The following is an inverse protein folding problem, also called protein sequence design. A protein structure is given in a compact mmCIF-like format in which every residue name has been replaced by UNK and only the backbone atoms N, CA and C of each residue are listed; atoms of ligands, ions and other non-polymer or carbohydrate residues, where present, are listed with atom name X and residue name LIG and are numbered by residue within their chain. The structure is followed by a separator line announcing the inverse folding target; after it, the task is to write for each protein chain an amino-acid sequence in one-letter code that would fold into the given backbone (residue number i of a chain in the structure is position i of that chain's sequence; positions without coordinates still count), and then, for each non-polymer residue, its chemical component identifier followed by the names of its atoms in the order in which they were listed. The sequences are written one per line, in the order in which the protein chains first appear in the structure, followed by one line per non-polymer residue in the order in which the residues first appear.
data_IF_670596932907
#
_entry.id   IF_670596932907
#
_cell.length_a   1.000
_cell.length_b   1.000
_cell.length_c   1.000
_cell.angle_alpha   90.00
_cell.angle_beta   90.00
_cell.angle_gamma   90.00
#
_symmetry.space_group_name_H-M   'P 1'
#
loop_
_entity.id
_entity.type
_entity.pdbx_description
1 polymer ?
#
# COMPACT_ATOMS: atom_id res chain seq x y z
N UNK A 1 10.46 51.06 -50.15
CA UNK A 1 10.15 51.64 -49.81
C UNK A 1 8.74 51.15 -49.00
N UNK A 2 8.95 49.94 -48.03
CA UNK A 2 7.66 49.21 -47.31
C UNK A 2 7.63 49.84 -45.81
N UNK A 3 6.92 50.23 -45.43
CA UNK A 3 6.64 50.93 -43.94
C UNK A 3 5.91 49.87 -43.54
N UNK A 4 6.52 49.07 -42.33
CA UNK A 4 5.78 48.34 -41.14
C UNK A 4 5.25 49.02 -40.38
N UNK A 5 4.18 48.86 -40.20
CA UNK A 5 3.20 49.32 -39.37
C UNK A 5 3.45 48.60 -37.61
N UNK A 6 4.01 49.27 -36.66
CA UNK A 6 4.49 49.05 -35.44
C UNK A 6 3.06 48.08 -34.14
N UNK A 7 2.85 47.08 -34.01
CA UNK A 7 1.87 47.23 -33.11
C UNK A 7 2.39 47.36 -31.70
N UNK A 8 1.76 48.33 -31.11
CA UNK A 8 1.22 48.17 -29.47
C UNK A 8 0.85 47.77 -28.54
N UNK A 9 1.71 46.36 -28.01
CA UNK A 9 0.68 45.82 -27.48
C UNK A 9 0.64 46.62 -25.76
N UNK A 10 -0.61 46.93 -25.28
CA UNK A 10 -0.72 47.64 -23.88
C UNK A 10 -1.12 46.21 -23.54
N UNK A 11 -0.31 46.08 -22.18
CA UNK A 11 -0.21 45.83 -21.03
C UNK A 11 -1.60 45.60 -19.77
N UNK A 12 -2.48 45.02 -19.95
CA UNK A 12 -3.22 45.13 -19.11
C UNK A 12 -2.86 44.54 -17.96
N UNK A 13 -2.41 45.54 -16.85
CA UNK A 13 -2.87 44.79 -15.45
C UNK A 13 -3.50 44.31 -15.06
N UNK A 14 -3.73 43.09 -15.13
CA UNK A 14 -4.97 42.30 -13.88
C UNK A 14 -4.76 42.63 -12.34
N UNK A 15 -5.67 42.73 -12.02
CA UNK A 15 -5.75 43.07 -10.68
C UNK A 15 -5.20 41.06 -9.85
N UNK A 16 -4.64 41.58 -9.31
CA UNK A 16 -4.27 40.15 -8.60
C UNK A 16 -5.13 40.21 -7.22
N UNK A 17 -6.07 39.80 -7.11
CA UNK A 17 -6.79 39.08 -6.23
C UNK A 17 -8.02 38.12 -6.55
N UNK A 18 -7.32 37.01 -7.19
CA UNK A 18 -8.44 35.80 -7.24
C UNK A 18 -7.82 34.44 -6.27
N UNK A 19 -8.40 35.00 -4.75
CA UNK A 19 -8.54 33.58 -4.20
C UNK A 19 -8.81 32.07 -4.96
N UNK A 20 -7.22 31.69 -4.73
CA UNK A 20 -7.39 30.37 -5.06
C UNK A 20 -7.79 29.56 -4.51
N UNK A 21 -9.40 28.70 -4.45
CA UNK A 21 -9.64 27.92 -3.41
C UNK A 21 -8.76 26.33 -3.16
N UNK A 22 -8.41 26.97 -2.38
CA UNK A 22 -7.69 25.41 -1.72
C UNK A 22 -8.51 24.58 -1.31
N UNK A 23 -7.93 23.33 -1.81
CA UNK A 23 -8.84 22.17 -1.68
C UNK A 23 -8.38 21.22 -0.34
N UNK A 24 -8.22 21.98 0.42
CA UNK A 24 -7.77 21.39 1.74
C UNK A 24 -7.77 19.65 2.58
N UNK A 25 -9.06 19.16 2.08
CA UNK A 25 -9.48 18.17 2.48
C UNK A 25 -8.65 16.57 1.35
N UNK A 26 -8.36 17.25 0.40
CA UNK A 26 -8.00 15.33 -0.07
C UNK A 26 -6.59 15.57 0.05
N UNK A 27 -5.70 16.81 0.32
CA UNK A 27 -4.01 16.51 1.07
C UNK A 27 -4.16 15.99 2.63
N UNK A 28 -4.76 16.09 3.21
CA UNK A 28 -4.99 15.68 4.84
C UNK A 28 -5.15 14.81 5.10
N UNK A 29 -6.17 14.24 4.22
CA UNK A 29 -6.26 12.50 4.31
C UNK A 29 -5.47 11.99 3.06
N UNK A 30 -4.92 11.88 2.85
CA UNK A 30 -3.59 11.89 1.79
C UNK A 30 -2.35 11.33 2.54
N UNK A 31 -2.20 12.16 3.00
CA UNK A 31 -1.04 12.52 4.42
C UNK A 31 -0.94 11.47 5.74
N UNK A 32 -2.43 11.87 6.03
CA UNK A 32 -2.87 10.70 7.24
C UNK A 32 -2.58 9.50 6.75
N UNK A 33 -3.19 9.03 5.77
CA UNK A 33 -2.54 7.39 5.01
C UNK A 33 -1.43 7.12 4.98
N UNK A 34 -0.41 8.04 4.31
CA UNK A 34 1.07 7.85 4.11
C UNK A 34 1.42 7.41 5.75
N UNK A 35 1.24 8.22 6.96
CA UNK A 35 1.81 8.33 8.07
C UNK A 35 1.63 6.72 8.47
N UNK A 36 0.29 6.24 8.52
CA UNK A 36 -0.11 5.15 8.86
C UNK A 36 0.49 3.88 8.25
N UNK A 37 0.51 3.92 6.76
CA UNK A 37 1.66 3.02 6.17
C UNK A 37 3.30 2.92 6.24
N UNK A 38 3.99 3.69 6.72
CA UNK A 38 4.95 4.20 7.14
C UNK A 38 5.14 4.17 8.75
N UNK A 39 4.36 3.29 9.80
CA UNK A 39 4.52 3.51 11.17
C UNK A 39 4.49 2.12 11.30
N UNK A 40 4.18 1.39 10.54
CA UNK A 40 4.00 -0.21 11.32
C UNK A 40 5.49 -0.90 10.90
N UNK A 41 5.53 -1.71 12.21
CA UNK A 41 6.42 -2.72 12.79
C UNK A 41 7.27 -3.31 11.28
N UNK A 42 6.43 -4.48 10.95
CA UNK A 42 6.39 -4.53 9.41
C UNK A 42 5.79 -3.72 8.03
N UNK A 43 6.24 -2.65 7.97
CA UNK A 43 6.51 -1.67 6.72
C UNK A 43 7.08 -2.33 5.71
N UNK A 44 6.27 -1.74 4.47
CA UNK A 44 7.23 -1.90 3.51
C UNK A 44 8.60 -0.64 3.61
N UNK A 45 9.87 -0.87 4.05
CA UNK A 45 10.48 -0.26 4.70
C UNK A 45 10.98 0.96 3.60
N UNK A 46 11.71 0.09 2.42
CA UNK A 46 12.77 0.75 1.65
C UNK A 46 12.16 1.82 0.54
N UNK A 47 10.61 2.61 0.86
CA UNK A 47 9.90 2.87 0.11
C UNK A 47 9.95 4.15 0.14
N UNK A 48 10.34 4.95 -1.11
CA UNK A 48 10.21 6.61 -0.36
C UNK A 48 9.07 7.07 -0.34
N UNK A 49 9.16 8.56 0.17
CA UNK A 49 7.58 9.18 0.01
C UNK A 49 7.21 9.29 -1.32
N UNK A 50 7.97 9.65 -2.42
CA UNK A 50 6.69 9.73 -3.80
C UNK A 50 6.59 8.00 -4.01
N UNK A 51 7.46 7.06 -3.98
CA UNK A 51 7.17 5.73 -4.26
C UNK A 51 5.69 5.47 -3.54
N UNK A 52 5.08 5.52 -2.16
CA UNK A 52 3.87 5.82 -1.77
C UNK A 52 3.00 6.14 -2.49
N UNK A 53 3.63 7.76 -2.66
CA UNK A 53 2.36 8.45 -3.62
C UNK A 53 1.93 7.85 -4.98
N UNK A 54 3.25 7.18 -5.35
CA UNK A 54 2.75 6.55 -6.54
C UNK A 54 1.45 4.88 -6.60
N UNK A 55 1.92 4.64 -5.58
CA UNK A 55 1.49 3.38 -5.17
C UNK A 55 -0.22 3.69 -4.81
N UNK A 56 -0.53 4.81 -3.40
CA UNK A 56 -1.22 4.83 -3.22
C UNK A 56 -2.69 4.99 -4.40
N UNK A 57 -2.48 6.45 -5.08
CA UNK A 57 -2.97 6.78 -5.92
C UNK A 57 -2.98 6.27 -7.33
N UNK A 58 -2.92 4.55 -7.79
CA UNK A 58 -2.99 3.80 -8.32
C UNK A 58 -3.75 2.46 -7.49
N UNK A 59 -4.00 2.77 -6.63
CA UNK A 59 -3.95 1.76 -5.17
C UNK A 59 -6.05 2.24 -5.36
N UNK A 60 -7.03 1.18 -4.88
CA UNK A 60 -8.33 1.29 -4.85
C UNK A 60 -8.33 0.76 -3.33
N UNK A 61 -9.40 1.90 -3.07
CA UNK A 61 -9.90 2.16 -1.28
C UNK A 61 -11.59 0.84 -1.41
N UNK A 62 -11.01 0.10 -0.39
CA UNK A 62 -12.04 -1.26 0.25
C UNK A 62 -11.96 -1.71 1.49
N UNK A 63 -13.10 -1.60 1.50
CA UNK A 63 -13.57 -2.02 3.21
C UNK A 63 -14.33 -3.39 3.06
N UNK A 64 -13.81 -4.09 3.92
CA UNK A 64 -13.91 -6.05 4.45
C UNK A 64 -14.26 -5.35 5.97
N UNK A 65 -16.01 -5.73 6.00
CA UNK A 65 -16.81 -5.85 7.24
C UNK A 65 -16.16 -7.14 8.18
N UNK A 66 -16.58 -7.48 9.33
CA UNK A 66 -15.73 -8.42 10.38
C UNK A 66 -16.20 -9.67 9.92
N UNK A 67 -15.54 -10.97 9.46
CA UNK A 67 -15.48 -11.96 9.16
C UNK A 67 -15.14 -12.23 7.51
N UNK A 68 -15.32 -10.76 7.06
CA UNK A 68 -14.98 -11.22 5.08
C UNK A 68 -13.58 -11.70 5.28
N UNK A 69 -13.59 -12.11 3.56
CA UNK A 69 -12.02 -12.59 3.65
C UNK A 69 -11.75 -11.89 2.95
N UNK A 70 -10.04 -11.56 3.11
CA UNK A 70 -9.51 -10.45 1.99
C UNK A 70 -9.02 -11.42 0.92
N UNK A 71 -8.05 -12.71 1.44
CA UNK A 71 -7.30 -13.34 0.61
C UNK A 71 -7.98 -15.22 1.46
N UNK A 72 -7.66 -15.86 0.41
CA UNK A 72 -8.42 -17.75 0.64
C UNK A 72 -7.35 -18.47 0.41
N UNK A 73 -6.94 -18.96 1.23
CA UNK A 73 -5.77 -20.09 1.21
C UNK A 73 -6.10 -20.80 0.01
N UNK A 74 -4.72 -21.47 -1.34
CA UNK A 74 -5.25 -22.08 -2.50
C UNK A 74 -5.62 -21.39 -3.22
N UNK A 75 -6.28 -20.35 -3.39
CA UNK A 75 -6.95 -19.52 -4.29
C UNK A 75 -6.24 -18.62 -4.79
N UNK A 76 -6.51 -18.30 -6.29
CA UNK A 76 -5.68 -17.22 -7.16
C UNK A 76 -6.26 -15.90 -6.55
N UNK A 77 -5.32 -15.45 -6.25
CA UNK A 77 -5.13 -13.76 -5.64
C UNK A 77 -4.46 -12.74 -7.08
N UNK A 78 -5.23 -11.55 -7.00
CA UNK A 78 -4.28 -10.90 -8.67
C UNK A 78 -3.78 -9.37 -7.80
N UNK A 79 -4.00 -9.23 -6.03
CA UNK A 79 -4.28 -8.03 -5.51
C UNK A 79 -3.24 -8.31 -4.10
N UNK A 80 -2.61 -7.54 -4.18
CA UNK A 80 -2.06 -6.75 -2.81
C UNK A 80 -2.46 -5.95 -2.00
N UNK A 81 -2.87 -6.04 -0.81
CA UNK A 81 -3.53 -5.58 0.02
C UNK A 81 -2.58 -4.85 1.55
N UNK A 82 -2.80 -3.32 1.24
CA UNK A 82 -2.12 -2.44 2.13
C UNK A 82 -3.25 -2.46 3.32
N UNK A 83 -2.84 -2.71 4.47
CA UNK A 83 -3.82 -2.03 5.88
C UNK A 83 -4.04 -0.21 6.19
N UNK A 84 -5.07 -0.29 6.14
CA UNK A 84 -5.20 1.67 6.33
C UNK A 84 -5.60 1.31 7.92
N UNK A 85 -6.59 0.52 8.07
CA UNK A 85 -7.16 0.13 9.66
C UNK A 85 -7.78 -0.71 9.65
N UNK A 86 -8.02 -0.86 11.18
CA UNK A 86 -8.88 -2.12 11.86
C UNK A 86 -7.45 -3.23 11.99
N UNK A 87 -7.54 -4.80 11.89
CA UNK A 87 -7.10 -5.80 12.18
C UNK A 87 -8.15 -6.76 11.42
N UNK A 88 -6.99 -7.93 11.12
CA UNK A 88 -6.91 -9.57 10.61
C UNK A 88 -6.26 -10.29 10.77
N UNK A 89 -6.60 -11.70 10.67
CA UNK A 89 -6.21 -12.44 11.26
C UNK A 89 -5.57 -13.51 9.84
N UNK A 90 -4.22 -13.86 10.27
CA UNK A 90 -4.09 -14.56 9.06
C UNK A 90 -4.15 -16.14 9.54
N UNK A 91 -4.59 -17.35 8.79
CA UNK A 91 -4.88 -18.44 9.46
C UNK A 91 -4.13 -19.81 8.45
N UNK A 92 -3.68 -20.76 8.45
CA UNK A 92 -3.47 -22.01 8.00
C UNK A 92 -4.73 -22.92 7.35
N UNK A 93 -4.94 -23.66 6.59
CA UNK A 93 -6.09 -24.64 6.07
C UNK A 93 -6.71 -25.35 7.27
N UNK A 94 -5.54 -25.23 8.48
CA UNK A 94 -6.10 -26.31 9.46
C UNK A 94 -6.85 -25.50 10.39
N UNK A 95 -6.71 -23.76 10.42
CA UNK A 95 -7.23 -23.07 11.00
C UNK A 95 -6.56 -22.67 11.76
N UNK A 96 -5.40 -23.17 12.12
CA UNK A 96 -4.25 -22.74 13.42
C UNK A 96 -4.13 -21.04 12.76
N UNK A 97 -3.63 -20.30 13.94
CA UNK A 97 -3.42 -18.46 13.77
C UNK A 97 -1.76 -18.69 13.47
N UNK A 98 -1.55 -18.12 12.70
CA UNK A 98 0.20 -17.85 12.09
C UNK A 98 0.23 -16.09 12.58
N UNK A 99 -0.80 -15.45 12.37
CA UNK A 99 -0.20 -14.07 13.09
C UNK A 99 -1.35 -13.25 12.71
N UNK A 100 -1.15 -11.92 13.21
CA UNK A 100 -2.08 -10.55 13.55
C UNK A 100 -1.95 -9.73 12.06
N UNK A 101 -2.50 -9.03 11.59
CA UNK A 101 -1.46 -7.85 10.52
C UNK A 101 -2.51 -6.76 10.57
N UNK A 102 -2.05 -5.56 11.14
CA UNK A 102 -2.42 -4.22 11.31
C UNK A 102 -2.70 -2.92 10.11
N UNK A 103 -2.50 -2.00 10.73
CA UNK A 103 -2.36 -0.45 9.56
C UNK A 103 -0.98 -0.35 9.19
N UNK A 104 -0.67 -0.16 8.34
CA UNK A 104 0.47 -0.18 7.37
C UNK A 104 1.43 -1.74 7.08
N UNK A 105 0.60 -2.41 7.71
CA UNK A 105 1.05 -3.90 7.38
C UNK A 105 0.27 -4.59 5.50
N UNK A 106 1.47 -5.44 4.99
CA UNK A 106 0.68 -5.98 3.73
C UNK A 106 0.33 -7.74 4.04
N UNK A 107 -0.39 -8.11 2.83
CA UNK A 107 -0.89 -9.21 2.92
C UNK A 107 -1.28 -9.26 1.07
N UNK A 108 -0.79 -10.74 1.30
CA UNK A 108 -1.26 -10.80 -0.60
C UNK A 108 0.05 -11.10 -1.28
N UNK A 109 1.00 -10.78 -0.73
CA UNK A 109 2.65 -10.60 -1.16
C UNK A 109 3.17 -11.38 -1.63
N UNK A 110 2.96 -13.02 -0.59
CA UNK A 110 3.45 -13.96 -1.15
C UNK A 110 2.96 -14.32 -2.24
N UNK A 111 1.80 -14.26 -2.94
CA UNK A 111 0.93 -14.73 -4.11
C UNK A 111 1.65 -14.00 -5.28
N UNK A 112 1.80 -12.86 -4.91
CA UNK A 112 2.32 -11.83 -5.53
C UNK A 112 3.92 -12.13 -5.94
N UNK A 113 4.97 -12.32 -5.55
CA UNK A 113 6.10 -12.62 -5.84
C UNK A 113 6.81 -14.15 -6.24
N UNK A 114 5.51 -15.69 -5.90
CA UNK A 114 5.48 -16.58 -6.17
C UNK A 114 4.33 -16.43 -7.90
N UNK A 115 3.75 -15.47 -8.14
CA UNK A 115 2.95 -15.69 -9.27
C UNK A 115 2.27 -16.94 -9.13
N UNK A 116 1.48 -17.20 -7.72
CA UNK A 116 0.94 -18.30 -7.22
C UNK A 116 -0.27 -17.84 -6.67
N UNK A 117 -0.74 -19.14 -5.80
CA UNK A 117 -2.27 -19.25 -5.37
C UNK A 117 -1.85 -18.26 -3.74
N UNK A 118 -3.04 -17.56 -3.18
CA UNK A 118 -2.87 -17.04 -1.71
C UNK A 118 -2.13 -18.52 -0.79
N UNK A 119 -1.46 -17.93 0.16
CA UNK A 119 -0.46 -19.08 1.26
C UNK A 119 -1.05 -19.46 2.20
N UNK A 120 -1.73 -18.34 2.11
CA UNK A 120 -2.86 -18.55 4.08
C UNK A 120 -4.58 -17.82 3.59
N UNK A 121 -4.99 -17.96 4.01
CA UNK A 121 -6.10 -17.28 4.61
C UNK A 121 -6.30 -15.71 5.56
N UNK A 122 -6.97 -14.70 5.12
CA UNK A 122 -6.48 -13.76 5.79
C UNK A 122 -8.19 -12.93 6.00
N UNK A 123 -8.90 -12.98 6.99
CA UNK A 123 -9.69 -12.55 7.65
C UNK A 123 -10.09 -11.38 8.20
N UNK A 124 -11.06 -10.39 8.33
CA UNK A 124 -11.15 -9.58 8.98
C UNK A 124 -11.73 -9.50 10.41
N UNK A 125 -10.90 -9.10 11.86
CA UNK A 125 -11.28 -9.29 12.97
C UNK A 125 -12.59 -8.29 12.96
N UNK A 126 -12.37 -7.26 12.07
CA UNK A 126 -13.39 -6.12 12.32
C UNK A 126 -13.48 -5.23 11.25
N UNK A 127 -14.09 -4.20 10.87
CA UNK A 127 -13.86 -3.66 10.06
C UNK A 127 -12.35 -3.37 9.24
N UNK A 128 -11.99 -3.61 8.54
CA UNK A 128 -10.69 -3.35 7.89
C UNK A 128 -10.99 -2.83 6.49
N UNK A 129 -9.78 -1.43 6.71
CA UNK A 129 -10.13 -0.64 5.30
C UNK A 129 -8.99 -0.91 4.76
N UNK A 130 -8.70 -0.68 3.73
CA UNK A 130 -7.13 -1.61 2.62
C UNK A 130 -7.09 -0.43 1.79
N UNK A 131 -5.90 -0.31 1.29
CA UNK A 131 -5.27 0.56 -0.61
C UNK A 131 -5.49 -1.41 -0.96
N UNK A 132 -5.99 -1.50 -2.04
CA UNK A 132 -6.01 -2.71 -2.53
C UNK A 132 -5.49 -2.37 -4.41
N UNK A 133 -4.25 -2.90 -4.28
CA UNK A 133 -3.34 -2.70 -5.42
C UNK A 133 -3.42 -3.99 -6.50
N UNK A 134 -4.16 -3.64 -7.63
CA UNK A 134 -3.84 -5.24 -8.64
C UNK A 134 -2.46 -5.36 -9.45
N UNK A 135 -2.25 -6.65 -9.59
CA UNK A 135 -0.53 -6.81 -10.19
C UNK A 135 -0.28 -6.38 -11.10
N UNK A 136 -1.43 -6.06 -12.51
CA UNK A 136 -0.90 -5.22 -13.56
C UNK A 136 -0.59 -3.97 -13.44
N UNK A 137 -1.51 -3.49 -12.14
CA UNK A 137 -1.06 -1.86 -11.80
C UNK A 137 0.39 -2.32 -11.36
N UNK A 138 0.82 -2.83 -10.47
CA UNK A 138 2.39 -2.81 -10.08
C UNK A 138 2.84 -3.41 -11.21
N UNK A 139 3.10 -3.83 -12.04
CA UNK A 139 3.97 -4.43 -12.90
C UNK A 139 4.19 -3.00 -13.90
N UNK A 140 3.50 -2.05 -14.41
CA UNK A 140 2.77 -0.93 -14.97
C UNK A 140 3.77 0.06 -14.18
N UNK A 141 3.74 0.06 -12.90
CA UNK A 141 4.82 0.87 -11.83
C UNK A 141 6.05 0.35 -12.22
N UNK A 142 7.00 -0.91 -11.96
CA UNK A 142 7.54 -1.10 -11.97
C UNK A 142 8.60 -0.71 -13.32
N UNK A 143 7.98 -1.01 -14.34
CA UNK A 143 7.86 -0.84 -15.91
C UNK A 143 8.63 0.79 -16.20
N UNK A 144 7.04 1.82 -15.19
CA UNK A 144 7.43 3.25 -15.50
C UNK A 144 8.58 3.54 -14.50
N UNK A 145 8.43 3.03 -13.17
CA UNK A 145 9.33 3.55 -12.37
C UNK A 145 10.70 2.20 -11.75
N UNK A 146 11.54 1.69 -12.90
CA UNK A 146 12.38 -0.05 -12.07
C UNK A 146 12.93 0.58 -10.60
N UNK A 147 13.16 1.54 -10.39
CA UNK A 147 14.07 1.77 -8.81
C UNK A 147 12.75 1.97 -7.80
N UNK A 148 11.54 2.42 -8.10
CA UNK A 148 10.40 1.70 -7.25
C UNK A 148 9.94 0.09 -6.79
N UNK A 149 10.23 -0.30 -8.16
CA UNK A 149 9.92 -1.80 -7.84
C UNK A 149 11.29 -2.66 -7.35
N UNK A 150 12.36 -2.39 -7.57
CA UNK A 150 13.95 -2.57 -6.25
C UNK A 150 13.50 -2.44 -5.32
N UNK A 151 13.08 -1.03 -5.19
CA UNK A 151 12.71 -0.50 -3.71
C UNK A 151 11.64 -1.81 -2.61
N UNK A 152 10.39 -1.98 -3.62
CA UNK A 152 9.29 -2.27 -3.22
C UNK A 152 9.76 -4.13 -3.30
N UNK A 153 10.39 -4.98 -3.66
CA UNK A 153 11.17 -6.14 -3.91
C UNK A 153 11.71 -6.06 -2.19
N UNK A 154 12.61 -5.54 -1.94
CA UNK A 154 13.67 -5.48 -1.53
C UNK A 154 12.83 -5.28 0.05
N UNK A 155 11.81 -3.97 0.11
CA UNK A 155 11.13 -4.14 1.57
C UNK A 155 10.11 -5.23 1.49
N UNK A 156 9.67 -5.77 0.58
CA UNK A 156 8.85 -7.47 0.49
C UNK A 156 10.26 -8.60 1.52
N UNK A 157 10.95 -8.64 1.09
CA UNK A 157 12.01 -9.07 1.29
C UNK A 157 12.30 -9.14 2.73
N UNK A 158 12.55 -7.94 3.50
CA UNK A 158 13.05 -7.84 4.65
C UNK A 158 11.87 -7.98 5.71
N UNK A 159 10.51 -7.69 4.79
CA UNK A 159 9.54 -7.80 5.56
C UNK A 159 9.18 -8.77 6.23
N UNK A 160 8.97 -10.33 5.05
CA UNK A 160 8.94 -11.98 5.13
C UNK A 160 10.21 -12.30 6.07
N UNK A 161 11.27 -11.84 5.94
CA UNK A 161 12.39 -11.97 6.74
C UNK A 161 11.91 -11.99 8.04
N UNK A 162 11.32 -10.75 8.29
CA UNK A 162 11.26 -10.49 9.89
C UNK A 162 10.06 -11.31 10.45
N UNK A 163 9.03 -11.67 9.46
CA UNK A 163 7.48 -12.31 9.81
C UNK A 163 8.37 -13.56 9.94
N UNK A 164 8.86 -14.21 9.34
CA UNK A 164 9.72 -15.61 9.91
C UNK A 164 10.83 -15.63 11.18
N UNK A 165 11.16 -14.68 11.48
CA UNK A 165 12.01 -14.64 12.58
C UNK A 165 10.92 -14.54 13.91
N UNK A 166 10.05 -13.78 13.83
CA UNK A 166 8.88 -13.74 14.75
C UNK A 166 8.64 -14.78 14.75
N UNK A 167 7.93 -15.97 13.70
CA UNK A 167 7.36 -16.82 13.97
C UNK A 167 8.40 -18.05 14.96
N UNK A 168 9.61 -18.19 14.44
CA UNK A 168 10.60 -19.00 15.18
C UNK A 168 10.71 -18.77 16.38
N UNK A 169 10.98 -17.31 16.81
CA UNK A 169 10.99 -16.87 18.38
C UNK A 169 9.85 -17.27 19.30
N UNK A 170 8.69 -17.00 18.67
CA UNK A 170 7.38 -17.49 19.17
C UNK A 170 6.97 -18.98 20.22
N UNK A 171 7.70 -20.04 18.62
CA UNK A 171 8.09 -21.41 18.81
C UNK A 171 8.66 -21.74 19.70
N UNK A 172 9.81 -21.21 20.02
CA UNK A 172 10.68 -21.12 20.92
C UNK A 172 10.20 -21.33 22.01
N UNK A 173 9.57 -20.10 22.50
CA UNK A 173 9.01 -19.45 23.62
C UNK A 173 7.99 -20.55 24.04
N UNK A 174 7.51 -21.42 23.25
CA UNK A 174 6.12 -22.40 23.61
C UNK A 174 6.48 -23.74 24.03
N UNK A 175 7.94 -23.74 23.77
CA UNK A 175 8.53 -25.45 23.37
C UNK A 175 9.31 -25.52 24.92
N UNK A 176 9.29 -24.22 25.85
CA UNK A 176 10.01 -24.52 26.59
C UNK A 176 9.45 -24.68 28.39
N UNK A 177 7.87 -25.23 28.06
CA UNK A 177 6.90 -25.11 29.27
C UNK A 177 6.37 -26.41 28.72
N UNK A 178 7.32 -27.84 27.91
CA UNK A 178 6.86 -29.04 28.17
C UNK A 178 8.02 -29.91 29.41
#
# INVERSE_FOLDING_TARGET
MLTHPSFSVRYIARDSNSHMPTHPKKDSAHEELLSVLQSAKHRLEFLTQNDWTLIVDRSKRSVFKKGEILTQQGKQTKTVYLLVRGKATVESLSKALIAHIGPGEVCGEMAFLENGVASATVTAEEEVEVCAIEWPVLFDLFELFPHLGSRFYRSLAVNLSRRMRDLIASRQSTGKLG
#
